data_IF_045155917899
#
_entry.id   IF_045155917899
#
_cell.length_a   1.000
_cell.length_b   1.000
_cell.length_c   1.000
_cell.angle_alpha   90.00
_cell.angle_beta   90.00
_cell.angle_gamma   90.00
#
_symmetry.space_group_name_H-M   'P 1'
#
loop_
_entity.id
_entity.type
_entity.pdbx_description
1 polymer ?
#
# COMPACT_ATOMS: atom_id res chain seq x y z
N UNK A 1 -4.93 -2.25 0.04
CA UNK A 1 -3.92 -1.19 0.00
C UNK A 1 -4.79 -0.17 1.07
N UNK A 2 -3.35 0.23 2.23
CA UNK A 2 -3.88 1.44 2.16
C UNK A 2 -2.96 2.36 2.75
N UNK A 3 -2.65 3.78 1.99
CA UNK A 3 -2.00 4.72 2.43
C UNK A 3 -1.97 5.63 3.32
N UNK A 4 -1.70 5.74 3.96
CA UNK A 4 -1.90 7.23 5.52
C UNK A 4 -0.61 7.39 6.20
N UNK A 5 -1.08 8.97 6.78
CA UNK A 5 -0.32 8.87 7.69
C UNK A 5 -0.36 8.97 8.82
N UNK A 6 -1.20 7.99 9.40
CA UNK A 6 -1.78 7.60 10.62
C UNK A 6 -0.31 6.44 11.18
N UNK A 7 -0.01 6.58 12.15
CA UNK A 7 0.95 5.41 12.96
C UNK A 7 0.16 4.70 14.05
N UNK A 8 -1.30 5.13 14.26
CA UNK A 8 -1.59 4.50 15.23
C UNK A 8 -2.07 3.28 15.39
N UNK A 9 -1.23 2.09 16.05
CA UNK A 9 -1.66 0.54 16.09
C UNK A 9 -3.03 0.00 16.12
N UNK A 10 -3.90 0.58 16.42
CA UNK A 10 -5.39 0.48 16.32
C UNK A 10 -5.91 0.69 14.88
N UNK A 11 -5.19 1.71 14.11
CA UNK A 11 -5.58 2.45 12.69
C UNK A 11 -5.17 0.90 11.47
N UNK A 12 -3.53 0.52 11.78
CA UNK A 12 -3.14 -0.68 11.07
C UNK A 12 -3.62 -1.91 11.35
N UNK A 13 -3.95 -2.21 12.66
CA UNK A 13 -5.00 -3.53 12.97
C UNK A 13 -6.28 -3.34 11.96
N UNK A 14 -7.06 -2.44 12.42
CA UNK A 14 -8.42 -2.34 11.57
C UNK A 14 -8.10 -2.48 10.22
N UNK A 15 -6.76 -1.62 9.25
CA UNK A 15 -6.85 -2.05 8.01
C UNK A 15 -6.87 -3.16 7.87
N UNK A 16 -6.01 -4.68 8.60
CA UNK A 16 -5.64 -6.18 8.05
C UNK A 16 -7.00 -6.68 8.54
N UNK A 17 -7.45 -6.09 9.60
CA UNK A 17 -8.45 -6.75 9.94
C UNK A 17 -9.89 -6.47 9.35
N UNK A 18 -10.15 -5.45 7.80
CA UNK A 18 -10.83 -5.02 6.81
C UNK A 18 -10.17 -5.94 5.48
N UNK A 19 -8.90 -6.77 5.97
CA UNK A 19 -8.82 -7.33 4.45
C UNK A 19 -7.07 -6.39 3.61
N UNK A 20 -7.26 -5.41 4.00
CA UNK A 20 -6.10 -4.25 3.51
C UNK A 20 -4.68 -5.52 3.21
N UNK A 21 -4.32 -6.01 1.94
CA UNK A 21 -3.19 -6.53 1.55
C UNK A 21 -1.87 -5.85 2.15
N UNK A 22 -2.00 -4.74 2.55
CA UNK A 22 -0.73 -4.07 3.18
C UNK A 22 -1.41 -2.23 3.80
N UNK A 23 -0.58 -2.10 4.46
CA UNK A 23 -0.70 -0.79 5.35
C UNK A 23 0.63 0.21 4.96
N UNK A 24 0.90 1.27 4.27
CA UNK A 24 2.16 1.67 4.07
C UNK A 24 1.73 3.18 4.95
N UNK A 25 2.64 3.73 5.46
CA UNK A 25 2.68 5.67 6.18
C UNK A 25 3.21 5.84 5.08
N UNK A 26 2.33 7.14 5.03
CA UNK A 26 2.67 8.34 4.13
C UNK A 26 3.89 8.95 4.24
N UNK A 27 5.21 9.25 4.13
CA UNK A 27 6.08 10.40 4.68
C UNK A 27 5.72 11.77 4.51
N UNK A 28 6.17 12.21 5.18
CA UNK A 28 6.36 13.51 5.13
C UNK A 28 6.80 14.62 4.14
N UNK A 29 8.23 13.53 3.95
CA UNK A 29 9.55 14.08 3.39
C UNK A 29 9.11 14.24 1.62
N UNK A 30 9.29 15.05 0.30
CA UNK A 30 8.42 14.41 -0.73
C UNK A 30 9.55 13.63 -1.78
N UNK A 31 10.96 13.84 -1.05
CA UNK A 31 12.29 12.53 -1.58
C UNK A 31 11.82 11.43 -1.29
N UNK A 32 11.26 11.19 -0.12
CA UNK A 32 11.10 10.18 0.45
C UNK A 32 9.60 9.26 -0.14
N UNK A 33 8.58 10.13 -0.65
CA UNK A 33 7.18 10.11 -0.73
C UNK A 33 7.61 9.19 -2.73
N UNK A 34 8.26 10.25 -3.29
CA UNK A 34 8.65 10.01 -4.49
C UNK A 34 9.09 8.23 -4.44
N UNK A 35 10.26 8.07 -3.82
CA UNK A 35 10.54 7.19 -3.19
C UNK A 35 9.85 5.88 -3.13
N UNK A 36 9.04 6.38 -2.08
CA UNK A 36 7.74 4.87 -1.98
C UNK A 36 6.59 4.68 -3.18
N UNK A 37 6.19 5.89 -3.73
CA UNK A 37 5.27 5.88 -4.74
C UNK A 37 6.57 4.36 -5.68
N UNK A 38 7.59 4.75 -6.25
CA UNK A 38 8.28 4.25 -6.81
C UNK A 38 8.34 2.62 -6.21
N UNK A 39 8.09 2.38 -5.10
CA UNK A 39 8.13 1.23 -4.33
C UNK A 39 6.68 0.46 -5.01
N UNK A 40 5.86 1.29 -4.60
CA UNK A 40 4.53 0.64 -4.65
C UNK A 40 4.05 0.22 -6.07
N UNK A 41 4.50 1.32 -7.16
CA UNK A 41 4.33 0.85 -8.58
C UNK A 41 5.14 -0.40 -9.33
N UNK A 42 6.45 -0.51 -8.79
CA UNK A 42 6.93 -1.65 -8.86
C UNK A 42 6.73 -2.78 -8.20
N UNK A 43 5.96 -2.42 -6.97
CA UNK A 43 5.70 -4.33 -6.01
C UNK A 43 4.10 -4.77 -6.82
N UNK A 44 3.57 -3.78 -6.97
CA UNK A 44 1.81 -3.91 -7.88
C UNK A 44 2.00 -4.53 -9.53
N UNK A 45 2.59 -3.50 -9.83
CA UNK A 45 3.02 -3.80 -11.33
C UNK A 45 3.73 -4.77 -11.83
N UNK A 46 4.57 -4.54 -10.96
CA UNK A 46 6.29 -5.17 -11.67
C UNK A 46 6.42 -6.65 -10.94
N UNK A 47 6.04 -6.91 -10.20
CA UNK A 47 6.76 -7.87 -9.09
C UNK A 47 5.49 -8.77 -8.41
N UNK A 48 4.84 -7.99 -8.76
CA UNK A 48 3.03 -9.06 -7.97
C UNK A 48 2.40 -10.14 -9.38
N UNK A 49 2.28 -11.05 -8.88
CA UNK A 49 1.38 -11.71 -9.72
C UNK A 49 0.02 -11.44 -9.63
N UNK A 50 -0.67 -10.20 -10.29
CA UNK A 50 -2.10 -9.90 -9.65
C UNK A 50 -2.97 -10.97 -11.04
N UNK A 51 -4.35 -11.10 -9.94
CA UNK A 51 -5.17 -12.26 -10.64
C UNK A 51 -5.16 -11.11 -12.04
N UNK A 52 -5.95 -11.88 -13.31
CA UNK A 52 -6.60 -11.60 -14.45
C UNK A 52 -7.83 -11.50 -14.08
N UNK A 53 -8.42 -10.24 -14.14
CA UNK A 53 -10.04 -9.80 -14.29
C UNK A 53 -10.79 -11.00 -15.06
N UNK A 54 -11.36 -11.71 -14.60
CA UNK A 54 -12.19 -12.80 -15.41
C UNK A 54 -13.48 -11.77 -15.91
N UNK A 55 -12.92 -11.62 -17.01
CA UNK A 55 -14.00 -11.02 -17.96
C UNK A 55 -15.36 -12.21 -17.85
N UNK A 56 -15.71 -12.06 -17.16
CA UNK A 56 -17.27 -12.56 -17.27
C UNK A 56 -18.62 -11.99 -18.22
#
# INVERSE_FOLDING_TARGET
>A
MVFSISQAAQDIQKAYYLQANCFISKPLDLDDFIEVMNMIEKSWFIIACLPQEHQA
#
